data_IF_825045908842
#
_entry.id   IF_825045908842
#
_cell.length_a   1.000
_cell.length_b   1.000
_cell.length_c   1.000
_cell.angle_alpha   90.00
_cell.angle_beta   90.00
_cell.angle_gamma   90.00
#
_symmetry.space_group_name_H-M   'P 1'
#
loop_
_entity.id
_entity.type
_entity.pdbx_description
1 polymer ?
#
# COMPACT_ATOMS: atom_id res chain seq x y z
N UNK A 1 -24.71 48.25 9.54
CA UNK A 1 -24.51 46.72 9.12
C UNK A 1 -23.34 45.65 9.06
N UNK A 2 -23.02 45.71 10.52
CA UNK A 2 -22.30 44.26 11.12
C UNK A 2 -22.61 43.01 10.70
N UNK A 3 -22.36 42.20 9.97
CA UNK A 3 -22.27 41.10 9.76
C UNK A 3 -21.45 39.93 10.58
N UNK A 4 -22.28 39.91 11.79
CA UNK A 4 -22.43 38.97 12.55
C UNK A 4 -21.28 37.91 12.08
N UNK A 5 -20.08 37.75 13.16
CA UNK A 5 -19.20 36.48 12.96
C UNK A 5 -19.79 35.51 13.18
N UNK A 6 -19.57 33.95 12.38
CA UNK A 6 -20.29 32.53 13.23
C UNK A 6 -19.94 32.43 13.89
N UNK A 7 -20.73 32.39 15.25
CA UNK A 7 -20.61 31.60 16.23
C UNK A 7 -19.80 30.46 16.51
N UNK A 8 -18.32 30.58 16.60
CA UNK A 8 -17.58 28.98 16.44
C UNK A 8 -17.63 28.61 17.64
N UNK A 9 -18.39 29.02 18.87
CA UNK A 9 -18.76 27.79 20.12
C UNK A 9 -19.65 26.58 19.83
N UNK A 10 -20.52 26.66 18.64
CA UNK A 10 -21.53 25.70 19.11
C UNK A 10 -20.90 24.26 18.24
N UNK A 11 -19.41 23.95 17.58
CA UNK A 11 -19.08 22.41 17.52
C UNK A 11 -18.46 21.66 18.48
N UNK A 12 -19.20 21.75 19.74
CA UNK A 12 -18.33 20.62 20.78
C UNK A 12 -19.08 19.46 20.49
N UNK A 13 -17.91 18.04 19.49
CA UNK A 13 -18.54 17.26 19.99
C UNK A 13 -17.82 16.52 21.29
N UNK A 14 -18.67 16.03 22.43
CA UNK A 14 -18.48 16.16 23.54
C UNK A 14 -18.82 14.15 23.63
N UNK A 15 -18.77 14.00 23.16
CA UNK A 15 -18.73 12.26 22.54
C UNK A 15 -17.81 11.39 21.75
N UNK A 16 -17.05 10.08 22.09
CA UNK A 16 -16.69 9.66 21.75
C UNK A 16 -16.87 9.27 20.25
N UNK A 17 -15.47 9.29 19.34
CA UNK A 17 -15.85 8.80 17.97
C UNK A 17 -15.27 7.96 17.46
N UNK A 18 -16.72 6.98 17.20
CA UNK A 18 -16.39 5.72 16.60
C UNK A 18 -15.61 5.61 15.14
N UNK A 19 -14.75 5.10 15.25
CA UNK A 19 -14.07 4.70 13.94
C UNK A 19 -14.12 2.96 13.87
N UNK A 20 -15.23 2.83 12.32
CA UNK A 20 -15.42 1.32 12.02
C UNK A 20 -14.13 1.11 11.59
N UNK A 21 -13.92 -0.43 11.79
CA UNK A 21 -13.18 -1.03 11.32
C UNK A 21 -12.47 -0.82 9.59
N UNK A 22 -11.08 -1.10 9.23
CA UNK A 22 -11.30 -1.13 7.59
C UNK A 22 -12.22 -2.47 7.05
N UNK A 23 -12.06 -3.43 7.81
CA UNK A 23 -12.99 -4.72 7.21
C UNK A 23 -14.36 -4.20 7.03
N UNK A 24 -15.00 -3.63 7.80
CA UNK A 24 -16.59 -2.88 7.67
C UNK A 24 -16.55 -1.91 6.60
N UNK A 25 -15.26 -1.26 5.88
CA UNK A 25 -15.42 -0.27 5.20
C UNK A 25 -14.68 -0.43 3.44
N UNK A 26 -15.36 -2.02 3.17
CA UNK A 26 -14.38 -2.41 1.95
C UNK A 26 -14.41 -1.72 0.45
N UNK A 27 -15.59 -0.48 0.35
CA UNK A 27 -15.31 0.45 -0.82
C UNK A 27 -14.22 1.50 -0.51
N UNK A 28 -14.75 1.95 0.57
CA UNK A 28 -13.26 2.88 1.12
C UNK A 28 -12.21 2.29 0.88
N UNK A 29 -12.07 1.42 1.35
CA UNK A 29 -10.54 0.05 1.10
C UNK A 29 -10.01 0.52 -0.18
N UNK A 30 -11.03 -0.23 -1.28
CA UNK A 30 -10.72 0.47 -2.26
C UNK A 30 -10.22 1.57 -2.88
N UNK A 31 -10.96 2.61 -2.16
CA UNK A 31 -10.35 3.95 -2.40
C UNK A 31 -9.01 4.57 -1.87
N UNK A 32 -8.94 4.11 -1.12
CA UNK A 32 -7.69 4.57 0.06
C UNK A 32 -6.42 3.96 -1.11
N UNK A 33 -6.87 2.87 -1.36
CA UNK A 33 -5.80 1.98 -2.18
C UNK A 33 -5.29 3.33 -3.52
N UNK A 34 -6.58 3.15 -4.07
CA UNK A 34 -6.51 4.16 -5.37
C UNK A 34 -5.83 5.53 -5.01
N UNK A 35 -5.82 6.07 -3.86
CA UNK A 35 -5.64 7.29 -3.83
C UNK A 35 -3.73 7.45 -3.38
N UNK A 36 -3.23 6.49 -2.29
CA UNK A 36 -1.98 6.16 -2.24
C UNK A 36 -1.11 5.72 -3.27
N UNK A 37 -1.82 5.43 -4.40
CA UNK A 37 -1.67 4.66 -5.34
C UNK A 37 -0.85 5.69 -6.37
N UNK A 38 -1.77 6.83 -6.58
CA UNK A 38 -1.91 7.80 -7.46
C UNK A 38 -0.79 9.15 -6.90
N UNK A 39 -1.00 9.27 -5.38
CA UNK A 39 0.11 9.71 -4.70
C UNK A 39 1.43 9.09 -4.62
N UNK A 40 1.55 7.79 -4.78
CA UNK A 40 3.08 7.25 -4.98
C UNK A 40 3.74 7.52 -6.33
N UNK A 41 2.41 7.66 -7.35
CA UNK A 41 2.97 7.63 -8.20
C UNK A 41 3.64 8.86 -8.99
N UNK A 42 2.61 10.07 -8.24
CA UNK A 42 3.02 11.53 -8.25
C UNK A 42 4.83 11.24 -7.33
N UNK A 43 4.65 10.69 -6.47
CA UNK A 43 6.37 11.30 -5.53
C UNK A 43 7.12 10.09 -6.89
N UNK A 44 6.95 9.18 -7.33
CA UNK A 44 8.09 8.41 -8.23
C UNK A 44 8.22 9.07 -9.73
N UNK A 45 7.25 10.20 -9.83
CA UNK A 45 6.80 10.83 -11.20
C UNK A 45 6.82 9.27 -12.21
N UNK A 46 5.90 8.80 -12.60
CA UNK A 46 5.52 7.46 -13.14
C UNK A 46 4.27 7.37 -13.40
N UNK A 47 3.88 7.59 -14.41
CA UNK A 47 2.60 6.82 -14.84
C UNK A 47 2.11 5.42 -14.94
N UNK A 48 1.45 4.56 -14.73
CA UNK A 48 1.25 3.31 -14.33
C UNK A 48 0.00 3.07 -13.44
N UNK A 49 -0.79 1.94 -14.04
CA UNK A 49 -2.12 1.44 -13.69
C UNK A 49 -1.92 0.80 -12.72
N UNK A 50 -2.94 0.91 -11.53
CA UNK A 50 -3.23 -0.10 -10.69
C UNK A 50 -3.66 -1.33 -11.37
N UNK A 51 -2.71 -2.33 -11.35
CA UNK A 51 -3.26 -3.44 -11.61
C UNK A 51 -4.32 -4.69 -11.21
N UNK A 52 -5.37 -4.86 -11.22
CA UNK A 52 -6.03 -5.21 -9.89
C UNK A 52 -5.81 -6.74 -9.06
N UNK A 53 -4.39 -7.06 -9.35
CA UNK A 53 -3.39 -8.29 -8.53
C UNK A 53 -3.01 -8.06 -7.77
N UNK A 54 -2.49 -6.20 -7.72
CA UNK A 54 -1.64 -5.49 -6.77
C UNK A 54 -2.74 -4.99 -5.96
N UNK A 55 -3.99 -4.55 -6.46
CA UNK A 55 -4.82 -3.69 -5.85
C UNK A 55 -5.62 -4.94 -4.78
N UNK A 56 -6.04 -6.65 -5.66
CA UNK A 56 -6.46 -7.26 -4.77
C UNK A 56 -5.24 -7.37 -2.91
N UNK A 57 -4.34 -8.04 -3.85
CA UNK A 57 -2.96 -8.19 -2.65
C UNK A 57 -2.86 -7.23 -1.49
N UNK A 58 -3.16 -5.94 -2.15
CA UNK A 58 -2.55 -5.18 -0.94
C UNK A 58 -3.66 -5.06 -0.37
N UNK A 59 -5.23 -5.49 -0.67
CA UNK A 59 -6.52 -5.21 0.11
C UNK A 59 -6.57 -6.72 1.31
N UNK A 60 -5.75 -7.55 0.64
CA UNK A 60 -5.94 -9.15 1.29
C UNK A 60 -4.85 -8.40 2.92
N UNK A 61 -3.84 -8.38 2.36
CA UNK A 61 -2.14 -8.18 3.30
C UNK A 61 -2.27 -6.90 4.22
N UNK A 62 -3.04 -5.74 4.25
CA UNK A 62 -2.91 -4.93 4.82
C UNK A 62 -4.18 -4.64 6.13
N UNK A 63 -3.78 -4.64 6.73
CA UNK A 63 -4.36 -4.67 8.64
C UNK A 63 -4.63 -3.09 9.01
N UNK A 64 -4.17 -2.39 8.35
CA UNK A 64 -3.76 -0.77 8.98
C UNK A 64 -3.84 0.09 7.63
N UNK A 65 -4.55 1.29 7.47
CA UNK A 65 -4.23 2.05 6.75
C UNK A 65 -2.62 2.39 6.23
N UNK A 66 -1.69 2.34 7.33
CA UNK A 66 0.27 2.58 7.13
C UNK A 66 0.07 1.39 6.51
N UNK A 67 -0.43 0.31 6.62
CA UNK A 67 -0.12 -0.94 6.00
C UNK A 67 -0.68 -0.94 4.48
N UNK A 68 -1.35 0.05 4.25
CA UNK A 68 -1.86 -0.28 2.58
C UNK A 68 -0.77 0.79 1.78
N UNK A 69 -0.22 2.15 2.65
CA UNK A 69 0.45 3.27 2.03
C UNK A 69 1.60 2.40 1.90
N UNK A 70 2.27 1.77 2.73
CA UNK A 70 3.79 1.32 2.90
C UNK A 70 3.60 -0.15 1.32
N UNK A 71 2.26 -0.88 1.50
CA UNK A 71 2.25 -1.98 0.48
C UNK A 71 2.30 -1.38 -1.26
N UNK A 72 1.20 -0.02 -1.05
CA UNK A 72 1.39 0.53 -2.37
C UNK A 72 2.94 1.20 -2.87
N UNK A 73 3.28 1.92 -1.85
CA UNK A 73 4.52 2.79 -2.17
C UNK A 73 5.75 0.99 -2.39
N UNK A 74 5.61 -0.06 -2.02
CA UNK A 74 6.94 -1.06 -2.33
C UNK A 74 6.26 -1.84 -3.38
N UNK A 75 5.18 -2.36 -3.43
CA UNK A 75 4.33 -2.62 -4.79
C UNK A 75 5.17 -1.84 -6.50
N UNK A 76 4.48 -0.41 -6.36
CA UNK A 76 5.00 0.43 -6.97
C UNK A 76 6.25 0.51 -7.80
N UNK A 77 7.17 1.36 -6.42
CA UNK A 77 8.89 0.55 -6.51
C UNK A 77 9.05 -0.90 -7.41
N UNK A 78 8.35 -1.59 -7.19
CA UNK A 78 8.96 -2.64 -7.52
C UNK A 78 8.61 -2.86 -9.29
N UNK A 79 7.49 -2.36 -9.28
CA UNK A 79 6.77 -2.47 -10.72
C UNK A 79 7.74 -1.81 -11.73
N UNK A 80 8.07 -0.51 -11.10
CA UNK A 80 9.30 0.26 -11.69
C UNK A 80 10.13 -0.06 -11.80
N UNK A 81 10.74 -0.51 -10.60
CA UNK A 81 12.30 -0.90 -11.41
C UNK A 81 12.88 -2.02 -11.65
N UNK A 82 12.05 -2.99 -11.42
CA UNK A 82 12.04 -4.79 -12.23
C UNK A 82 12.81 -5.62 -11.18
N UNK A 83 13.39 -4.92 -10.13
CA UNK A 83 14.05 -5.40 -9.80
C UNK A 83 14.14 -4.94 -8.09
N UNK A 84 14.25 -5.97 -7.13
CA UNK A 84 14.55 -5.45 -5.57
C UNK A 84 15.60 -4.70 -5.17
N UNK A 85 16.76 -4.34 -5.54
CA UNK A 85 17.75 -3.76 -5.54
C UNK A 85 17.58 -2.45 -5.86
N UNK A 86 16.75 -2.10 -7.65
CA UNK A 86 16.43 -0.97 -8.08
C UNK A 86 15.29 -0.15 -6.87
N UNK A 87 14.35 -1.24 -6.71
CA UNK A 87 13.02 -0.85 -5.90
C UNK A 87 13.77 -0.43 -4.50
N UNK A 88 14.66 -0.85 -3.88
CA UNK A 88 15.14 -0.30 -2.60
C UNK A 88 16.20 0.71 -2.28
N UNK A 89 16.52 1.22 -3.90
CA UNK A 89 17.40 2.46 -3.82
C UNK A 89 16.15 3.06 -4.13
N UNK A 90 14.98 3.30 -5.06
CA UNK A 90 13.98 3.93 -5.29
C UNK A 90 13.48 4.90 -3.77
N UNK A 91 13.14 3.72 -2.77
CA UNK A 91 12.43 3.63 -1.54
C UNK A 91 13.80 4.17 -0.35
N UNK A 92 15.01 4.43 -0.64
CA UNK A 92 16.08 4.56 -0.13
C UNK A 92 15.86 3.74 1.14
N UNK A 93 15.96 2.48 1.02
CA UNK A 93 15.83 1.26 2.20
C UNK A 93 16.93 0.49 1.78
N UNK A 94 17.95 -0.33 2.59
CA UNK A 94 18.42 -1.58 2.02
C UNK A 94 17.61 -2.69 1.47
N UNK A 95 18.23 -3.07 0.30
CA UNK A 95 17.33 -4.79 -0.17
C UNK A 95 17.37 -5.63 0.76
N UNK A 96 17.82 -5.47 1.49
CA UNK A 96 17.77 -6.86 2.53
C UNK A 96 16.40 -6.48 3.10
N UNK A 97 15.97 -5.49 3.68
CA UNK A 97 14.45 -5.09 4.26
C UNK A 97 13.18 -5.28 3.45
N UNK A 98 13.59 -4.44 2.01
CA UNK A 98 12.48 -5.01 1.24
C UNK A 98 12.40 -6.62 0.97
N UNK A 99 13.30 -7.15 0.75
CA UNK A 99 13.13 -8.74 0.77
C UNK A 99 12.47 -9.47 1.78
N UNK A 100 13.08 -8.74 3.12
CA UNK A 100 12.16 -9.70 4.44
C UNK A 100 10.50 -9.40 4.13
N UNK A 101 10.33 -8.02 3.85
CA UNK A 101 9.16 -7.49 3.42
C UNK A 101 8.22 -8.53 2.53
N UNK A 102 8.69 -8.36 1.52
CA UNK A 102 8.29 -9.65 0.02
C UNK A 102 8.37 -10.85 0.79
N UNK A 103 8.94 -11.40 1.40
CA UNK A 103 9.04 -13.30 1.99
C UNK A 103 8.14 -12.94 3.22
N UNK A 104 8.25 -12.05 4.30
CA UNK A 104 6.86 -12.20 5.15
C UNK A 104 5.34 -11.93 4.42
N UNK A 105 5.00 -11.47 3.12
CA UNK A 105 3.66 -11.19 2.44
C UNK A 105 3.40 -11.88 1.62
N UNK A 106 4.70 -12.46 0.81
CA UNK A 106 4.58 -13.34 -0.45
C UNK A 106 4.42 -14.81 -0.01
N UNK A 107 4.95 -15.28 1.41
CA UNK A 107 5.18 -16.63 1.62
C UNK A 107 4.12 -17.00 3.21
N UNK A 108 2.85 -16.65 3.14
CA UNK A 108 1.65 -17.32 3.71
C UNK A 108 0.02 -16.79 3.59
N UNK A 109 -0.61 -17.81 3.10
CA UNK A 109 -0.75 -19.36 3.93
C UNK A 109 -1.24 -20.07 2.73
N UNK A 110 0.19 -21.18 2.46
CA UNK A 110 -0.50 -22.77 1.69
C UNK A 110 0.85 -23.33 1.06
N UNK A 111 1.67 -22.52 1.12
CA UNK A 111 3.24 -22.61 0.26
C UNK A 111 4.12 -22.97 1.63
N UNK A 112 3.90 -24.16 2.71
CA UNK A 112 4.99 -24.59 2.91
C UNK A 112 5.50 -25.62 1.90
N UNK A 113 6.42 -25.07 1.52
CA UNK A 113 7.36 -25.79 0.63
C UNK A 113 8.87 -25.28 0.58
N UNK A 114 9.64 -26.19 1.14
CA UNK A 114 11.14 -25.82 0.94
C UNK A 114 11.49 -25.31 -0.14
N UNK A 115 11.65 -24.13 -0.61
CA UNK A 115 11.77 -23.42 -1.86
C UNK A 115 12.78 -22.23 -1.54
N UNK A 116 14.28 -22.20 -1.61
CA UNK A 116 14.95 -21.04 -1.92
C UNK A 116 14.48 -19.77 -2.21
N UNK A 117 14.51 -18.74 -0.98
CA UNK A 117 13.56 -17.42 -1.29
C UNK A 117 13.81 -16.68 -1.90
N UNK A 118 14.08 -16.76 -2.97
CA UNK A 118 14.86 -16.43 -4.43
C UNK A 118 14.04 -16.27 -5.39
N UNK A 119 13.60 -17.41 -5.71
CA UNK A 119 12.82 -17.79 -6.56
C UNK A 119 11.77 -17.49 -6.80
N UNK A 120 10.63 -17.29 -5.77
CA UNK A 120 9.45 -16.72 -5.43
C UNK A 120 9.31 -15.10 -5.96
N UNK A 121 10.24 -14.50 -5.56
CA UNK A 121 10.27 -13.19 -5.53
C UNK A 121 10.93 -12.91 -7.07
N UNK A 122 11.42 -13.40 -7.78
CA UNK A 122 11.98 -13.44 -9.07
C UNK A 122 10.46 -13.53 -9.59
N UNK A 123 9.95 -14.67 -9.76
CA UNK A 123 8.63 -14.67 -10.40
C UNK A 123 8.11 -14.57 -10.22
N UNK A 124 7.22 -13.70 -9.39
CA UNK A 124 6.59 -12.93 -8.67
C UNK A 124 6.67 -11.29 -9.51
N UNK A 125 7.99 -10.80 -9.68
CA UNK A 125 8.10 -9.87 -10.31
C UNK A 125 8.25 -9.84 -11.77
N UNK A 126 8.75 -11.18 -12.35
CA UNK A 126 8.84 -11.67 -13.83
C UNK A 126 7.24 -11.69 -14.06
N UNK A 127 6.33 -12.32 -13.13
CA UNK A 127 4.66 -12.41 -13.86
C UNK A 127 4.01 -10.77 -13.72
N UNK A 128 4.91 -9.96 -13.42
CA UNK A 128 3.94 -8.72 -13.47
C UNK A 128 4.73 -7.38 -14.23
N UNK A 129 5.52 -7.78 -14.60
CA UNK A 129 6.18 -7.40 -15.68
C UNK A 129 6.34 -7.00 -16.96
N UNK A 130 4.98 -7.36 -17.67
CA UNK A 130 4.41 -7.39 -18.77
C UNK A 130 2.80 -7.07 -18.81
#
# INVERSE_FOLDING_TARGET
>A
MEAGAPDMERLRFAGPIYLPALEDRAKEVDHIIAEYWQDTQQEFRVDMELASEDRTWIRVNSESVADIAKATRRLLALRVDGTVSGAARRLGMASVSLRRWMNKRLSQPGAREKSQGGSAIRRWIKSRSN
#
